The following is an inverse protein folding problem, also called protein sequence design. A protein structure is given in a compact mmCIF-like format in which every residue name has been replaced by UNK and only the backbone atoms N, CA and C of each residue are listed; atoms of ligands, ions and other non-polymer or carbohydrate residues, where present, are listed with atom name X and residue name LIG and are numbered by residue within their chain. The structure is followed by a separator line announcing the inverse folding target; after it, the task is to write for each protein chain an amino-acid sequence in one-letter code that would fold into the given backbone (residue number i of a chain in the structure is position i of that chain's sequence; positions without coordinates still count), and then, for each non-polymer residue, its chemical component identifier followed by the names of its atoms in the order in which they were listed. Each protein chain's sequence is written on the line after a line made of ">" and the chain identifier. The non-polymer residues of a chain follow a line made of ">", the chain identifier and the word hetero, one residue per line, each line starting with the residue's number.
data_IF_088842862284
#
_entry.id   IF_088842862284
#
_cell.length_a   1.000
_cell.length_b   1.000
_cell.length_c   1.000
_cell.angle_alpha   90.00
_cell.angle_beta   90.00
_cell.angle_gamma   90.00
#
_symmetry.space_group_name_H-M   'P 1'
#
loop_
_entity.id
_entity.type
_entity.pdbx_description
1 polymer ?
#
# COMPACT_ATOMS: atom_id res chain seq x y z
N UNK A 1 -0.80 31.98 -22.62
CA UNK A 1 -1.15 31.85 -21.57
C UNK A 1 0.09 30.58 -21.59
N UNK A 2 1.67 30.54 -21.70
CA UNK A 2 2.43 29.97 -21.86
C UNK A 2 3.76 29.34 -20.91
N UNK A 3 3.43 30.38 -20.11
CA UNK A 3 4.62 30.56 -18.90
C UNK A 3 4.18 29.20 -17.83
N UNK A 4 3.34 28.67 -17.42
CA UNK A 4 2.83 27.86 -16.45
C UNK A 4 3.38 26.41 -16.65
N UNK A 5 3.40 25.82 -17.72
CA UNK A 5 3.74 24.44 -17.69
C UNK A 5 5.30 24.26 -18.12
N UNK A 6 6.14 25.35 -17.98
CA UNK A 6 7.51 25.33 -18.04
C UNK A 6 8.27 25.69 -16.76
N UNK A 7 7.21 26.48 -15.36
CA UNK A 7 8.12 26.50 -14.43
C UNK A 7 7.72 25.37 -13.70
N UNK A 8 6.72 24.42 -14.11
CA UNK A 8 6.56 22.75 -13.14
C UNK A 8 7.56 21.77 -13.65
N UNK A 9 8.06 22.23 -15.10
CA UNK A 9 9.36 20.90 -15.43
C UNK A 9 10.98 21.52 -14.23
N UNK A 10 10.99 22.58 -14.38
CA UNK A 10 12.31 23.39 -13.67
C UNK A 10 11.85 23.02 -12.29
N UNK A 11 10.79 22.65 -11.33
CA UNK A 11 10.71 22.31 -10.12
C UNK A 11 11.31 20.85 -9.92
N UNK A 12 11.75 20.71 -10.96
CA UNK A 12 11.58 18.72 -11.06
C UNK A 12 13.56 18.43 -10.98
N UNK A 13 14.35 19.51 -11.08
CA UNK A 13 16.10 19.24 -10.75
C UNK A 13 16.96 19.77 -9.56
N UNK A 14 15.70 19.71 -8.52
CA UNK A 14 17.00 20.74 -7.53
C UNK A 14 16.37 19.48 -5.86
N UNK A 15 15.72 18.65 -6.36
CA UNK A 15 15.02 17.67 -4.93
C UNK A 15 15.98 16.54 -5.33
N UNK A 16 16.99 15.77 -4.54
CA UNK A 16 17.22 14.44 -4.40
C UNK A 16 16.64 13.41 -4.45
N UNK A 17 16.52 12.05 -5.10
CA UNK A 17 15.88 11.23 -5.52
C UNK A 17 15.60 10.41 -4.02
N UNK A 18 14.56 10.93 -3.25
CA UNK A 18 14.00 10.31 -1.96
C UNK A 18 13.06 9.19 -2.47
N UNK A 19 13.27 8.04 -1.91
CA UNK A 19 12.80 7.09 -2.77
C UNK A 19 11.24 6.93 -2.30
N UNK A 20 10.21 8.04 -1.27
CA UNK A 20 9.25 8.29 -1.54
C UNK A 20 8.76 9.00 -2.36
N UNK A 21 9.51 9.59 -3.39
CA UNK A 21 8.85 10.45 -4.18
C UNK A 21 8.52 9.66 -5.31
N UNK A 22 9.22 8.70 -5.88
CA UNK A 22 9.21 7.55 -6.95
C UNK A 22 8.14 7.15 -6.57
N UNK A 23 7.38 6.43 -5.73
CA UNK A 23 6.32 5.25 -4.89
C UNK A 23 5.25 6.62 -5.35
N UNK A 24 5.36 7.62 -4.67
CA UNK A 24 4.53 8.82 -5.13
C UNK A 24 4.16 9.34 -6.77
N UNK A 25 4.85 9.18 -7.15
CA UNK A 25 4.91 9.54 -8.99
C UNK A 25 4.28 8.22 -9.61
N UNK A 26 4.71 6.95 -9.17
CA UNK A 26 3.79 5.45 -9.72
C UNK A 26 2.48 5.62 -9.59
N UNK A 27 2.31 6.16 -7.92
CA UNK A 27 1.19 5.66 -7.11
C UNK A 27 0.23 7.03 -8.02
N UNK A 28 0.43 8.40 -8.42
CA UNK A 28 -0.50 9.52 -9.11
C UNK A 28 -0.58 9.48 -10.60
N UNK A 29 0.15 8.51 -11.21
CA UNK A 29 -0.08 7.90 -12.68
C UNK A 29 -0.92 6.92 -13.06
N UNK A 30 -1.71 6.49 -11.97
CA UNK A 30 -2.52 5.44 -12.42
C UNK A 30 -3.64 6.28 -12.26
N UNK A 31 -4.38 5.70 -13.36
CA UNK A 31 -6.24 5.84 -12.65
C UNK A 31 -6.39 5.95 -11.47
N UNK A 32 -7.02 6.86 -10.87
CA UNK A 32 -8.21 6.60 -9.70
C UNK A 32 -8.77 5.66 -9.64
N UNK A 33 -9.13 4.59 -8.62
CA UNK A 33 -10.40 3.63 -8.21
C UNK A 33 -11.45 4.30 -8.09
N UNK A 34 -12.16 3.73 -8.43
CA UNK A 34 -13.74 4.69 -9.18
C UNK A 34 -14.96 5.43 -7.73
N UNK A 35 -14.60 4.83 -6.45
CA UNK A 35 -15.21 5.25 -5.11
C UNK A 35 -13.67 6.43 -4.52
N UNK A 36 -13.89 7.40 -5.31
CA UNK A 36 -12.76 8.45 -3.85
C UNK A 36 -13.85 9.15 -3.09
N UNK A 37 -15.06 8.91 -2.78
CA UNK A 37 -16.30 9.83 -1.79
C UNK A 37 -15.54 10.04 -0.77
N UNK A 38 -14.69 9.44 -0.05
CA UNK A 38 -14.82 9.33 1.70
C UNK A 38 -12.76 8.80 1.98
N UNK A 39 -11.87 8.56 1.14
CA UNK A 39 -10.45 8.34 1.53
C UNK A 39 -9.95 9.80 1.67
N UNK A 40 -9.39 9.91 2.81
CA UNK A 40 -7.89 10.97 3.55
C UNK A 40 -7.21 10.69 2.35
N UNK A 41 -6.03 11.46 1.87
CA UNK A 41 -5.04 11.39 0.71
C UNK A 41 -4.09 10.50 1.67
N UNK A 42 -4.03 9.85 2.40
CA UNK A 42 -3.03 8.77 2.70
C UNK A 42 -3.40 7.71 2.76
N UNK A 43 -5.16 7.49 3.01
CA UNK A 43 -6.08 6.13 2.61
C UNK A 43 -5.70 5.53 1.43
N UNK A 44 -5.87 6.75 0.63
CA UNK A 44 -5.61 6.19 -1.08
C UNK A 44 -4.37 6.32 -1.69
N UNK A 45 -3.27 6.48 -0.95
CA UNK A 45 -2.15 6.32 -1.10
C UNK A 45 -1.70 4.53 -0.09
N UNK A 46 -2.33 4.57 0.64
CA UNK A 46 -1.82 2.61 1.52
C UNK A 46 -2.95 1.91 0.53
N UNK A 47 -4.07 2.06 -0.29
CA UNK A 47 -4.72 1.37 -1.44
C UNK A 47 -4.01 1.11 -2.63
N UNK A 48 -3.31 2.26 -2.74
CA UNK A 48 -2.87 1.87 -4.06
C UNK A 48 -1.54 1.12 -3.61
N UNK A 49 -0.77 1.38 -3.08
CA UNK A 49 0.05 0.71 -2.63
C UNK A 49 0.11 -1.16 -1.84
N UNK A 50 -0.99 -1.06 -1.55
CA UNK A 50 -1.47 -2.76 -0.99
C UNK A 50 -1.84 -3.11 -2.44
N UNK A 51 -2.18 -2.70 -3.02
CA UNK A 51 -3.23 -3.11 -4.88
C UNK A 51 -1.82 -3.68 -5.55
N UNK A 52 -0.76 -2.62 -5.30
CA UNK A 52 0.82 -2.96 -6.35
C UNK A 52 1.38 -3.93 -5.60
N UNK A 53 1.42 -4.18 -4.50
CA UNK A 53 2.38 -5.21 -3.60
C UNK A 53 1.56 -6.58 -4.07
N UNK A 54 0.14 -6.54 -4.57
CA UNK A 54 -0.71 -7.50 -4.03
C UNK A 54 -0.57 -8.26 -5.84
N UNK A 55 -0.62 -7.73 -6.86
CA UNK A 55 -0.61 -7.57 -8.34
C UNK A 55 0.53 -7.62 -9.05
N UNK A 56 0.99 -6.41 -9.17
CA UNK A 56 2.01 -6.64 -10.29
C UNK A 56 3.60 -6.38 -9.73
N UNK A 57 3.72 -5.73 -8.51
CA UNK A 57 5.04 -5.50 -7.80
C UNK A 57 5.82 -6.87 -7.55
N UNK A 58 7.08 -6.59 -8.41
CA UNK A 58 7.66 -7.93 -8.38
C UNK A 58 8.70 -7.59 -7.06
N UNK A 59 9.11 -9.14 -6.36
CA UNK A 59 9.45 -9.26 -5.16
C UNK A 59 10.58 -8.23 -4.81
N UNK A 60 11.35 -7.73 -5.33
CA UNK A 60 12.52 -7.15 -4.94
C UNK A 60 12.44 -5.63 -4.46
N UNK A 61 11.30 -4.83 -5.03
CA UNK A 61 11.10 -4.08 -4.34
C UNK A 61 9.79 -3.74 -3.01
N UNK A 62 9.17 -5.34 -2.68
CA UNK A 62 9.01 -4.91 -1.45
C UNK A 62 9.12 -4.76 -0.25
N UNK A 63 11.00 -4.85 -0.32
CA UNK A 63 11.95 -3.42 1.23
C UNK A 63 11.61 -2.28 0.89
N UNK A 64 11.51 -1.96 -0.24
CA UNK A 64 11.60 -0.48 -0.49
C UNK A 64 10.08 0.26 0.15
N UNK A 65 8.53 -0.43 -0.66
CA UNK A 65 7.61 -0.21 -0.37
C UNK A 65 7.20 -0.24 1.20
N UNK A 66 7.99 -1.45 1.66
CA UNK A 66 7.85 -1.90 3.21
C UNK A 66 8.46 -0.50 4.00
N UNK A 67 9.62 -0.06 3.61
CA UNK A 67 10.37 0.71 4.08
C UNK A 67 9.64 2.07 3.95
N UNK A 68 8.76 2.54 3.01
CA UNK A 68 8.28 3.43 2.84
C UNK A 68 6.96 3.84 3.93
N UNK A 69 6.01 2.37 3.33
CA UNK A 69 5.37 2.27 4.64
C UNK A 69 5.77 2.66 6.55
N UNK A 70 6.66 1.73 6.62
CA UNK A 70 7.29 1.75 7.97
C UNK A 70 7.96 3.26 8.38
N UNK A 71 8.55 4.02 7.56
CA UNK A 71 8.76 5.62 7.32
C UNK A 71 7.52 6.31 7.71
N UNK A 72 6.12 6.43 7.45
CA UNK A 72 4.85 6.86 7.25
C UNK A 72 4.75 6.29 8.92
N UNK A 73 4.68 5.20 9.35
CA UNK A 73 4.21 4.89 10.30
C UNK A 73 4.80 5.36 11.78
N UNK A 74 5.99 5.69 11.86
CA UNK A 74 6.82 6.50 12.68
C UNK A 74 6.74 7.74 12.37
N UNK A 75 6.58 8.48 10.95
CA UNK A 75 6.60 10.21 11.06
C UNK A 75 5.41 10.63 11.65
N UNK A 76 4.10 9.60 11.38
CA UNK A 76 2.64 10.17 11.63
C UNK A 76 2.20 9.54 12.98
N UNK A 77 2.53 8.68 13.25
CA UNK A 77 2.40 7.37 14.44
C UNK A 77 1.39 6.55 14.35
N UNK A 78 1.25 5.73 15.33
CA UNK A 78 0.78 4.03 15.13
C UNK A 78 -0.91 4.76 14.61
N UNK A 79 -1.16 5.69 15.21
CA UNK A 79 -2.93 5.52 15.03
C UNK A 79 -3.56 6.30 13.63
N UNK A 80 -2.60 7.45 13.20
CA UNK A 80 -2.87 7.64 12.04
C UNK A 80 -2.56 6.51 10.81
N UNK A 81 -1.06 5.95 10.68
CA UNK A 81 -1.12 4.50 10.46
C UNK A 81 -2.22 3.71 9.70
N UNK A 82 -2.53 3.20 11.29
CA UNK A 82 -4.34 2.56 11.73
C UNK A 82 -5.21 3.20 10.52
N UNK A 83 -5.70 4.54 10.88
CA UNK A 83 -6.52 4.99 10.02
C UNK A 83 -6.53 4.88 8.62
N UNK A 84 -5.86 5.44 8.13
CA UNK A 84 -5.50 4.83 6.42
C UNK A 84 -5.45 3.35 6.18
N UNK A 85 -4.70 2.42 6.72
CA UNK A 85 -4.79 1.20 6.86
C UNK A 85 -6.23 0.87 6.82
N UNK A 86 -7.14 0.96 7.57
CA UNK A 86 -8.33 0.74 7.45
C UNK A 86 -9.44 1.11 6.41
N UNK A 87 -9.28 2.84 6.52
CA UNK A 87 -9.74 3.23 4.94
C UNK A 87 -9.70 2.59 3.77
N UNK A 88 -8.29 2.38 3.48
CA UNK A 88 -7.67 1.53 2.52
C UNK A 88 -8.47 0.05 2.16
N UNK A 89 -8.59 -0.45 3.46
CA UNK A 89 -8.85 -1.94 3.53
C UNK A 89 -10.88 -1.96 3.33
N UNK A 90 -11.09 -1.02 3.65
CA UNK A 90 -12.94 -0.53 3.35
C UNK A 90 -13.31 -0.83 2.05
N UNK A 91 -12.26 -0.59 0.86
CA UNK A 91 -12.37 -0.91 -0.62
C UNK A 91 -12.33 -2.25 -0.69
N UNK A 92 -13.73 -2.62 -1.07
CA UNK A 92 -13.77 -4.54 -1.64
C UNK A 92 -11.92 -5.00 -2.46
N UNK A 93 -11.76 -4.10 -3.29
CA UNK A 93 -10.89 -4.80 -4.05
C UNK A 93 -9.36 -4.54 -3.50
N UNK A 94 -9.40 -3.86 -2.31
CA UNK A 94 -8.11 -3.40 -1.71
C UNK A 94 -8.17 -4.91 -0.61
N UNK A 95 -6.82 -5.72 -0.69
CA UNK A 95 -4.91 -5.65 -1.50
C UNK A 95 -5.93 -6.59 -2.42
N UNK A 96 -6.94 -7.13 -2.85
CA UNK A 96 -6.94 -7.90 -4.29
C UNK A 96 -8.55 -8.09 -3.85
N UNK A 97 -9.30 -8.32 -5.43
CA UNK A 97 -10.66 -9.11 -5.42
C UNK A 97 -10.56 -10.28 -4.52
N UNK A 98 -11.82 -10.23 -3.94
CA UNK A 98 -11.91 -11.66 -3.42
C UNK A 98 -11.58 -11.92 -1.80
N UNK A 99 -11.15 -11.19 -1.50
CA UNK A 99 -10.15 -10.65 0.19
C UNK A 99 -11.37 -11.12 0.87
N UNK A 100 -11.31 -11.56 2.08
CA UNK A 100 -13.22 -11.71 2.85
C UNK A 100 -11.95 -10.82 4.10
N UNK A 101 -13.40 -10.33 4.45
CA UNK A 101 -13.48 -9.18 5.27
C UNK A 101 -12.13 -9.56 6.84
N UNK A 102 -12.90 -11.11 6.98
CA UNK A 102 -11.43 -11.18 8.21
C UNK A 102 -10.58 -11.32 7.89
N UNK A 103 -9.72 -11.60 6.94
CA UNK A 103 -8.88 -11.80 6.65
C UNK A 103 -8.10 -10.40 5.95
N UNK A 104 -8.90 -9.54 6.34
CA UNK A 104 -8.44 -7.61 5.98
C UNK A 104 -8.36 -7.39 7.23
N UNK A 105 -9.27 -7.98 8.26
CA UNK A 105 -9.08 -7.47 9.70
C UNK A 105 -7.83 -8.05 10.26
N UNK A 106 -7.85 -9.52 10.06
CA UNK A 106 -6.24 -10.23 10.56
C UNK A 106 -5.28 -9.49 10.06
N UNK A 107 -5.24 -9.02 8.59
CA UNK A 107 -3.92 -8.76 7.83
C UNK A 107 -3.78 -7.32 9.08
N UNK A 108 -4.68 -6.34 9.21
CA UNK A 108 -4.49 -5.07 9.32
C UNK A 108 -3.95 -5.05 11.08
N UNK A 109 -4.37 -6.02 12.12
CA UNK A 109 -3.97 -6.55 13.29
C UNK A 109 -2.92 -6.64 13.04
N UNK A 110 -2.10 -7.89 12.48
CA UNK A 110 -0.97 -7.92 12.32
C UNK A 110 0.09 -6.89 11.68
N UNK A 111 -0.18 -6.11 10.88
CA UNK A 111 0.72 -5.33 9.93
C UNK A 111 0.45 -4.29 11.52
N UNK A 112 -0.63 -3.70 12.07
CA UNK A 112 -0.19 -2.61 13.63
C UNK A 112 0.25 -3.05 14.77
N UNK A 113 0.20 -4.65 14.90
CA UNK A 113 0.61 -5.07 15.86
C UNK A 113 2.40 -5.19 15.98
N UNK A 114 3.04 -5.20 14.55
CA UNK A 114 4.33 -5.24 14.55
C UNK A 114 5.49 -4.27 15.12
N UNK A 115 5.68 -4.66 16.11
CA UNK A 115 6.28 -3.50 16.88
C UNK A 115 7.89 -3.60 15.79
N UNK A 116 8.43 -4.48 15.61
CA UNK A 116 9.60 -4.86 14.99
C UNK A 116 9.47 -4.49 13.38
N UNK A 117 10.59 -3.81 12.56
CA UNK A 117 11.02 -3.95 11.11
C UNK A 117 10.62 -5.32 10.46
N UNK A 118 11.38 -6.70 10.91
CA UNK A 118 11.15 -7.91 10.38
C UNK A 118 9.78 -8.48 10.61
N UNK A 119 9.10 -7.99 11.55
CA UNK A 119 7.54 -8.91 11.77
C UNK A 119 6.65 -7.69 10.62
N UNK A 120 6.67 -6.50 10.49
CA UNK A 120 6.13 -5.65 9.46
C UNK A 120 6.22 -6.42 8.11
N UNK A 121 7.78 -6.32 7.58
CA UNK A 121 7.82 -7.03 6.06
C UNK A 121 7.33 -8.22 6.32
N UNK A 122 7.21 -8.96 7.35
CA UNK A 122 6.38 -10.28 6.89
C UNK A 122 5.40 -10.54 7.09
N UNK A 123 4.41 -9.17 7.58
CA UNK A 123 3.32 -9.07 7.34
C UNK A 123 2.51 -8.36 5.61
N UNK A 124 3.10 -7.37 5.60
CA UNK A 124 3.53 -7.08 3.79
C UNK A 124 3.67 -8.55 2.58
N UNK A 125 4.78 -9.26 3.13
CA UNK A 125 5.49 -10.37 1.97
C UNK A 125 4.08 -11.36 2.44
N UNK A 126 2.92 -11.46 2.97
CA UNK A 126 1.97 -12.93 3.17
C UNK A 126 1.01 -12.10 2.12
N UNK A 127 0.82 -10.49 2.33
CA UNK A 127 0.20 -10.17 1.22
C UNK A 127 0.43 -10.01 -0.31
N UNK A 128 2.16 -10.04 -0.33
CA UNK A 128 2.35 -9.80 -1.85
C UNK A 128 2.45 -11.63 -2.53
N UNK A 129 3.26 -12.43 -1.61
CA UNK A 129 3.35 -14.08 -1.52
C UNK A 129 3.14 -14.97 -1.13
N UNK A 130 1.77 -14.75 -0.45
CA UNK A 130 1.17 -15.60 0.35
C UNK A 130 0.71 -16.77 -0.57
N UNK A 131 1.11 -18.07 -0.89
CA UNK A 131 1.31 -19.20 -1.44
C UNK A 131 -0.31 -19.70 -0.90
N UNK A 132 -0.92 -20.12 -1.69
CA UNK A 132 -2.21 -20.65 -1.22
C UNK A 132 -2.40 -21.63 -0.12
N UNK A 133 -1.70 -21.40 0.89
CA UNK A 133 -2.03 -22.35 2.14
C UNK A 133 -3.15 -22.76 2.70
N UNK A 134 -3.95 -23.98 1.62
CA UNK A 134 -5.08 -24.71 1.96
C UNK A 134 -6.34 -23.88 1.54
N UNK A 135 -6.62 -24.46 0.05
CA UNK A 135 -7.38 -24.77 -0.44
C UNK A 135 -7.28 -26.38 -0.78
N UNK A 136 -7.06 -26.86 0.59
CA UNK A 136 -7.25 -28.70 0.22
C UNK A 136 -8.78 -28.12 -0.16
N UNK A 137 -8.29 -29.20 -1.46
CA UNK A 137 -10.06 -29.78 -2.33
C UNK A 137 -10.21 -31.22 -0.99
N UNK A 138 -11.06 -30.55 -0.49
CA UNK A 138 -12.12 -31.86 0.21
C UNK A 138 -12.37 -32.14 -0.63
N UNK A 139 -11.85 -33.37 -1.26
CA UNK A 139 -12.18 -34.89 -1.93
C UNK A 139 -13.64 -35.21 -1.38
N UNK A 140 -14.58 -35.82 -1.34
CA UNK A 140 -15.22 -36.46 -0.28
C UNK A 140 -15.54 -37.40 -1.61
N UNK A 141 -14.56 -38.45 -1.02
CA UNK A 141 -14.94 -39.65 -1.70
C UNK A 141 -16.48 -40.45 -1.79
#
# INVERSE_FOLDING_TARGET
>A
VAGLRQALVLLRLAVPPSPLGSLVHVALSQPAPPSAAACSQGGAIFARVLVSLSTWMPSWLLGDAASSLWAMRNGHGPAEFGRWLHEALAHADVPRPGLSAEAKMAFAKQLLDATAWSAFKAALKQLCGGKKRGERRVSSD
#
